data_IF_318288127786
#
_entry.id   IF_318288127786
#
_cell.length_a   1.000
_cell.length_b   1.000
_cell.length_c   1.000
_cell.angle_alpha   90.00
_cell.angle_beta   90.00
_cell.angle_gamma   90.00
#
_symmetry.space_group_name_H-M   'P 1'
#
loop_
_entity.id
_entity.type
_entity.pdbx_description
1 polymer ?
#
# COMPACT_ATOMS: atom_id res chain seq x y z
N UNK A 1 -31.68 -67.04 -44.29
CA UNK A 1 -30.64 -65.84 -44.98
C UNK A 1 -31.43 -64.46 -44.73
N UNK A 2 -30.88 -63.70 -44.52
CA UNK A 2 -31.14 -62.35 -44.40
C UNK A 2 -32.34 -61.46 -44.11
N UNK A 3 -32.70 -60.11 -43.83
CA UNK A 3 -31.11 -58.91 -43.73
C UNK A 3 -32.29 -57.82 -43.61
N UNK A 4 -32.16 -57.18 -42.59
CA UNK A 4 -32.42 -55.56 -42.42
C UNK A 4 -33.37 -54.74 -42.91
N UNK A 5 -33.80 -53.70 -42.74
CA UNK A 5 -33.18 -52.64 -41.62
C UNK A 5 -34.54 -51.77 -41.71
N UNK A 6 -35.07 -50.64 -40.18
CA UNK A 6 -34.17 -49.63 -39.61
C UNK A 6 -35.26 -49.34 -38.55
N UNK A 7 -34.42 -49.63 -37.35
CA UNK A 7 -34.58 -48.25 -36.42
C UNK A 7 -33.62 -47.30 -36.38
N UNK A 8 -33.83 -45.94 -36.22
CA UNK A 8 -33.05 -45.37 -35.66
C UNK A 8 -33.24 -44.70 -34.54
N UNK A 9 -32.60 -44.84 -33.17
CA UNK A 9 -32.55 -44.73 -31.86
C UNK A 9 -32.40 -42.78 -31.71
N UNK A 10 -32.87 -42.82 -31.04
CA UNK A 10 -32.55 -41.48 -29.95
C UNK A 10 -30.78 -41.23 -29.57
N UNK A 11 -30.44 -40.34 -29.68
CA UNK A 11 -28.96 -40.34 -29.65
C UNK A 11 -29.26 -39.64 -28.12
N UNK A 12 -28.57 -40.32 -27.56
CA UNK A 12 -27.75 -40.47 -25.96
C UNK A 12 -26.82 -38.75 -26.48
N UNK A 13 -27.03 -37.99 -26.41
CA UNK A 13 -25.91 -37.00 -25.94
C UNK A 13 -24.82 -37.14 -24.77
N UNK A 14 -23.80 -37.50 -24.61
CA UNK A 14 -22.65 -37.48 -24.02
C UNK A 14 -22.34 -36.62 -23.69
N UNK A 15 -22.77 -35.97 -22.03
CA UNK A 15 -21.97 -34.77 -21.73
C UNK A 15 -20.83 -35.43 -21.09
N UNK A 16 -19.39 -35.03 -21.41
CA UNK A 16 -18.12 -35.32 -20.81
C UNK A 16 -18.16 -33.97 -19.97
N UNK A 17 -18.61 -34.33 -18.78
CA UNK A 17 -18.15 -33.10 -17.31
C UNK A 17 -16.51 -33.51 -17.12
N UNK A 18 -16.04 -32.31 -17.20
CA UNK A 18 -14.30 -31.97 -16.92
C UNK A 18 -14.45 -32.02 -15.65
N UNK A 19 -14.00 -33.12 -15.45
CA UNK A 19 -13.34 -33.48 -13.97
C UNK A 19 -12.26 -33.11 -13.86
N UNK A 20 -12.87 -31.75 -12.66
CA UNK A 20 -11.55 -30.65 -12.51
C UNK A 20 -10.94 -31.43 -10.99
N UNK A 21 -9.87 -31.98 -10.85
CA UNK A 21 -9.17 -32.43 -9.96
C UNK A 21 -8.29 -31.07 -9.21
N UNK A 22 -8.37 -30.71 -8.10
CA UNK A 22 -6.97 -29.72 -7.65
C UNK A 22 -6.32 -30.39 -7.52
N UNK A 23 -4.96 -30.20 -7.90
CA UNK A 23 -3.69 -30.64 -7.53
C UNK A 23 -3.37 -29.83 -6.03
N UNK A 24 -3.40 -30.94 -4.78
CA UNK A 24 -3.34 -30.54 -3.27
C UNK A 24 -2.24 -30.20 -3.48
N UNK A 25 -1.44 -29.09 -3.31
CA UNK A 25 -0.54 -28.41 -3.07
C UNK A 25 0.01 -28.65 -1.31
N UNK A 26 0.75 -29.46 -1.50
CA UNK A 26 1.26 -30.28 -0.06
C UNK A 26 2.24 -29.19 0.75
N UNK A 27 1.39 -27.95 1.34
CA UNK A 27 1.53 -26.67 2.32
C UNK A 27 0.84 -27.46 3.44
N UNK A 28 1.60 -27.69 4.81
CA UNK A 28 1.10 -27.56 5.92
C UNK A 28 0.18 -25.90 5.92
N UNK A 29 -0.97 -26.16 6.94
CA UNK A 29 -1.80 -25.07 7.00
C UNK A 29 -0.65 -23.58 7.37
N UNK A 30 -0.70 -22.74 6.55
CA UNK A 30 0.29 -21.58 6.92
C UNK A 30 -0.72 -20.63 7.90
N UNK A 31 -0.13 -20.86 8.87
CA UNK A 31 -0.93 -19.53 10.17
C UNK A 31 -0.31 -18.14 9.75
N UNK A 32 -1.44 -17.37 9.75
CA UNK A 32 -1.26 -15.64 9.87
C UNK A 32 -0.79 -15.26 11.58
N UNK A 33 0.23 -14.55 11.11
CA UNK A 33 1.21 -14.19 12.89
C UNK A 33 1.46 -12.64 12.66
N UNK A 34 1.30 -11.90 13.71
CA UNK A 34 1.58 -10.91 13.70
C UNK A 34 2.92 -10.50 13.39
N UNK A 35 3.53 -9.60 12.88
CA UNK A 35 4.88 -9.51 12.61
C UNK A 35 5.62 -8.06 13.35
N UNK A 36 6.62 -8.21 13.74
CA UNK A 36 7.03 -7.20 14.78
C UNK A 36 8.53 -6.92 14.32
N UNK A 37 8.90 -5.78 15.16
CA UNK A 37 10.10 -4.87 15.39
C UNK A 37 11.13 -5.89 14.43
N UNK A 38 11.59 -7.16 15.35
CA UNK A 38 12.46 -8.23 15.77
C UNK A 38 12.10 -9.23 14.24
N UNK A 39 11.11 -8.68 13.30
CA UNK A 39 11.02 -9.54 11.76
C UNK A 39 11.39 -8.42 10.60
N UNK A 40 11.97 -7.21 11.48
CA UNK A 40 12.30 -6.08 10.13
C UNK A 40 13.52 -6.44 9.19
N UNK A 41 14.04 -7.91 9.17
CA UNK A 41 15.07 -8.27 8.18
C UNK A 41 14.36 -9.29 7.28
N UNK A 42 13.77 -10.46 8.19
CA UNK A 42 13.10 -11.05 7.21
C UNK A 42 12.07 -10.44 6.34
N UNK A 43 11.58 -9.47 6.73
CA UNK A 43 10.52 -8.89 6.04
C UNK A 43 11.27 -8.07 4.59
N UNK A 44 12.24 -7.69 4.87
CA UNK A 44 12.98 -6.59 3.89
C UNK A 44 13.83 -7.38 2.89
N UNK A 45 14.42 -8.51 3.83
CA UNK A 45 14.49 -9.76 2.46
C UNK A 45 13.08 -10.49 1.78
N UNK A 46 12.59 -10.30 2.44
CA UNK A 46 11.06 -10.61 1.19
C UNK A 46 10.76 -9.62 0.07
N UNK A 47 11.26 -8.11 0.68
CA UNK A 47 10.84 -7.03 -0.32
C UNK A 47 11.70 -7.10 -1.29
N UNK A 48 13.01 -7.32 -0.91
CA UNK A 48 14.26 -6.68 -1.85
C UNK A 48 13.75 -7.76 -2.77
N UNK A 49 13.39 -9.38 -2.22
CA UNK A 49 13.40 -10.27 -3.42
C UNK A 49 12.37 -10.35 -4.40
N UNK A 50 11.43 -8.94 -4.00
CA UNK A 50 10.18 -8.66 -5.18
C UNK A 50 10.58 -7.30 -5.87
N UNK A 51 11.74 -6.81 -5.37
CA UNK A 51 12.34 -5.44 -5.95
C UNK A 51 11.92 -4.20 -5.26
N UNK A 52 11.54 -4.21 -4.04
CA UNK A 52 11.15 -3.26 -3.37
C UNK A 52 12.24 -2.84 -2.01
N UNK A 53 12.56 -1.81 -2.27
CA UNK A 53 13.39 -0.94 -1.57
C UNK A 53 13.37 -0.52 -0.43
N UNK A 54 13.18 -1.50 0.69
CA UNK A 54 12.62 -0.80 1.92
C UNK A 54 13.60 -0.99 2.89
N UNK A 55 13.69 0.11 4.07
CA UNK A 55 15.10 0.02 5.15
C UNK A 55 14.66 -0.86 6.25
N UNK A 56 14.90 -1.28 7.27
CA UNK A 56 14.98 -1.72 8.42
C UNK A 56 14.04 -0.32 9.30
N UNK A 57 14.65 0.51 9.55
CA UNK A 57 13.78 1.68 9.76
C UNK A 57 12.34 2.53 9.04
N UNK A 58 12.12 1.77 7.71
CA UNK A 58 10.89 1.73 6.92
C UNK A 58 9.92 1.28 8.02
N UNK A 59 10.30 -0.02 8.03
CA UNK A 59 9.68 -0.92 9.18
C UNK A 59 9.07 -0.97 9.83
N UNK A 60 10.37 -0.56 10.57
CA UNK A 60 9.79 0.48 12.15
C UNK A 60 8.91 1.31 12.11
N UNK A 61 8.39 2.53 11.09
CA UNK A 61 7.75 3.21 11.16
C UNK A 61 6.50 3.09 10.45
N UNK A 62 7.00 2.03 9.95
CA UNK A 62 5.76 1.06 9.42
C UNK A 62 4.56 0.27 10.91
N UNK A 63 5.74 -0.11 11.34
CA UNK A 63 4.97 -1.02 12.58
C UNK A 63 4.67 0.05 13.70
N UNK A 64 5.31 1.35 13.82
CA UNK A 64 4.66 2.46 14.89
C UNK A 64 3.53 2.91 14.26
N UNK A 65 2.65 2.64 13.09
CA UNK A 65 1.77 3.55 12.52
C UNK A 65 0.81 2.78 12.26
N UNK A 66 0.82 1.48 12.39
CA UNK A 66 -0.18 0.15 11.95
C UNK A 66 0.43 -1.39 12.33
N UNK A 67 -0.28 -2.09 11.90
CA UNK A 67 -0.33 -3.54 12.33
C UNK A 67 0.15 -4.32 10.53
N UNK A 68 1.42 -5.06 11.15
CA UNK A 68 2.30 -5.86 9.76
C UNK A 68 1.53 -7.96 10.35
N UNK A 69 0.91 -8.04 9.54
CA UNK A 69 0.66 -9.67 9.67
C UNK A 69 1.34 -10.43 8.65
N UNK A 70 1.96 -11.68 8.57
CA UNK A 70 2.63 -12.24 7.30
C UNK A 70 2.04 -13.96 7.77
N UNK A 71 2.96 -14.92 7.06
CA UNK A 71 2.99 -16.33 7.02
C UNK A 71 4.36 -16.44 7.30
N UNK A 72 4.60 -17.52 7.87
CA UNK A 72 6.08 -18.26 7.57
C UNK A 72 5.87 -19.48 7.45
N UNK A 73 7.27 -20.14 6.43
CA UNK A 73 7.60 -20.91 5.80
C UNK A 73 7.98 -22.40 6.72
N UNK A 74 8.22 -23.24 6.57
CA UNK A 74 9.12 -24.42 7.71
C UNK A 74 10.39 -23.95 8.49
N UNK A 75 11.27 -23.11 7.85
CA UNK A 75 12.09 -22.61 8.05
C UNK A 75 12.25 -21.87 8.58
N UNK A 76 11.31 -20.58 9.33
CA UNK A 76 10.72 -19.53 9.65
C UNK A 76 10.93 -18.72 9.17
N UNK A 77 10.73 -18.57 7.86
CA UNK A 77 11.22 -17.57 7.17
C UNK A 77 9.85 -16.60 6.75
N UNK A 78 9.65 -15.35 7.04
CA UNK A 78 8.83 -14.47 5.56
C UNK A 78 8.22 -15.11 4.87
N UNK A 79 6.86 -15.08 4.26
CA UNK A 79 6.54 -15.89 3.03
C UNK A 79 5.37 -14.75 2.43
N UNK A 80 5.12 -13.74 3.48
CA UNK A 80 4.34 -12.89 2.90
C UNK A 80 3.76 -12.25 4.00
N UNK A 81 3.61 -10.79 3.70
CA UNK A 81 2.83 -9.80 4.55
C UNK A 81 1.58 -9.06 4.02
N UNK A 82 1.09 -8.36 4.99
CA UNK A 82 -0.10 -7.20 4.66
C UNK A 82 0.07 -6.17 5.94
N UNK A 83 -0.24 -4.99 5.96
CA UNK A 83 -0.38 -4.09 6.69
C UNK A 83 -1.39 -3.50 6.19
N UNK A 84 -2.09 -3.10 7.81
CA UNK A 84 -3.26 -2.12 8.30
C UNK A 84 -2.49 -0.81 8.64
N UNK A 85 -3.09 0.11 8.26
CA UNK A 85 -3.01 1.58 8.88
C UNK A 85 -4.45 2.19 9.36
N UNK A 86 -5.06 2.51 10.44
CA UNK A 86 -5.85 2.49 11.09
C UNK A 86 -5.58 3.91 11.21
N UNK A 87 -6.46 5.28 10.68
CA UNK A 87 -6.65 6.17 11.07
C UNK A 87 -8.07 6.56 12.26
N UNK A 88 -8.97 7.45 12.18
CA UNK A 88 -9.91 7.78 12.78
C UNK A 88 -10.60 7.31 12.22
N UNK A 89 -11.18 8.08 10.91
CA UNK A 89 -12.54 7.33 9.87
C UNK A 89 -12.23 6.54 9.03
N UNK A 90 -11.08 6.17 8.52
CA UNK A 90 -10.55 5.82 7.63
C UNK A 90 -9.55 4.52 7.78
N UNK A 91 -8.75 3.55 7.13
CA UNK A 91 -7.77 3.03 7.21
C UNK A 91 -6.97 2.76 6.05
N UNK A 92 -5.71 2.52 5.81
CA UNK A 92 -4.89 2.53 4.42
C UNK A 92 -4.32 0.94 4.44
N UNK A 93 -4.08 0.51 3.57
CA UNK A 93 -3.93 -1.54 3.37
C UNK A 93 -3.26 -1.60 2.52
N UNK A 94 -1.73 -1.99 2.88
CA UNK A 94 -0.83 -2.13 2.25
C UNK A 94 0.22 -3.00 2.21
N UNK A 95 1.54 -3.35 1.54
CA UNK A 95 2.48 -3.98 1.77
C UNK A 95 1.88 -5.53 1.61
N UNK A 96 1.29 -5.74 0.53
CA UNK A 96 0.27 -7.02 0.11
C UNK A 96 1.58 -7.61 -0.71
N UNK A 97 2.79 -8.03 -0.04
CA UNK A 97 3.44 -9.22 -0.83
C UNK A 97 3.37 -10.38 -0.12
N UNK A 98 3.46 -11.33 -1.51
CA UNK A 98 3.71 -12.79 -1.25
C UNK A 98 5.05 -13.14 -2.33
N UNK A 99 6.33 -13.83 -0.99
CA UNK A 99 6.83 -14.86 -2.18
C UNK A 99 7.02 -15.70 -3.64
N UNK A 100 6.91 -15.66 -4.65
CA UNK A 100 6.60 -16.17 -6.07
C UNK A 100 6.48 -17.73 -5.99
N UNK A 101 7.25 -18.18 -4.51
CA UNK A 101 7.00 -19.84 -4.62
C UNK A 101 5.85 -19.56 -3.73
N UNK A 102 5.38 -19.21 -3.23
CA UNK A 102 4.12 -19.27 -2.57
C UNK A 102 2.62 -18.37 -3.29
N UNK A 103 2.79 -18.18 -3.98
CA UNK A 103 1.97 -17.51 -5.05
C UNK A 103 0.68 -18.53 -5.25
N UNK A 104 -0.58 -18.39 -5.52
CA UNK A 104 -1.74 -18.61 -6.25
C UNK A 104 -2.20 -19.95 -5.30
N UNK A 105 -2.14 -19.83 -3.93
CA UNK A 105 -2.46 -20.39 -3.18
C UNK A 105 -3.43 -19.49 -1.92
N UNK A 106 -3.72 -18.57 -1.78
CA UNK A 106 -4.70 -17.94 -1.62
C UNK A 106 -4.18 -16.90 -0.22
N UNK A 107 -2.26 -16.81 -0.06
CA UNK A 107 -1.93 -16.01 1.14
C UNK A 107 -2.49 -14.45 0.85
N UNK A 108 -2.37 -13.89 0.06
CA UNK A 108 -2.89 -12.38 -0.13
C UNK A 108 -4.07 -12.10 0.39
N UNK A 109 -5.10 -13.26 -0.08
CA UNK A 109 -6.47 -13.23 0.26
C UNK A 109 -6.99 -13.18 1.63
N UNK A 110 -5.85 -13.98 2.73
CA UNK A 110 -6.14 -14.69 4.15
C UNK A 110 -5.70 -13.27 4.37
N UNK A 111 -4.18 -12.98 4.52
CA UNK A 111 -3.73 -11.65 5.11
C UNK A 111 -5.11 -10.46 4.78
N UNK A 112 -5.04 -9.92 3.79
CA UNK A 112 -5.96 -9.09 3.21
C UNK A 112 -7.84 -9.00 4.49
N UNK A 113 -8.13 -10.19 4.49
CA UNK A 113 -9.16 -10.42 5.27
C UNK A 113 -9.01 -10.70 6.57
N UNK A 114 -7.44 -10.86 7.02
CA UNK A 114 -6.94 -10.47 8.52
C UNK A 114 -7.38 -9.15 8.46
N UNK A 115 -6.37 -8.00 8.16
CA UNK A 115 -6.71 -6.84 8.04
C UNK A 115 -7.92 -6.40 7.73
N UNK A 116 -8.82 -6.68 6.91
CA UNK A 116 -10.44 -6.04 7.10
C UNK A 116 -10.81 -6.46 8.35
N UNK A 117 -10.64 -7.38 8.99
CA UNK A 117 -11.64 -7.80 10.20
C UNK A 117 -10.86 -6.94 11.78
N UNK A 118 -9.78 -6.24 10.94
CA UNK A 118 -8.96 -5.43 12.41
C UNK A 118 -9.89 -3.76 12.30
N UNK A 119 -10.26 -3.76 11.88
CA UNK A 119 -10.84 -2.47 11.01
C UNK A 119 -12.06 -2.12 10.84
N UNK A 120 -13.08 -3.35 11.23
CA UNK A 120 -14.78 -3.38 10.48
C UNK A 120 -15.33 -2.23 10.66
N UNK A 121 -14.80 -0.97 11.34
CA UNK A 121 -15.42 0.10 11.44
C UNK A 121 -15.63 1.22 11.02
N UNK A 122 -14.20 0.77 10.16
CA UNK A 122 -13.64 1.99 9.01
C UNK A 122 -14.03 1.84 7.34
N UNK A 123 -14.22 2.97 6.63
CA UNK A 123 -13.74 2.87 5.32
C UNK A 123 -11.98 2.18 4.98
N UNK A 124 -12.06 1.31 4.36
CA UNK A 124 -10.60 0.88 3.72
C UNK A 124 -10.02 1.49 2.22
N UNK A 125 -8.99 2.03 2.60
CA UNK A 125 -8.66 2.24 1.23
C UNK A 125 -7.37 1.29 0.85
N UNK A 126 -7.03 1.35 -0.56
CA UNK A 126 -5.35 0.77 -0.95
C UNK A 126 -4.82 1.70 -2.30
N UNK A 127 -3.78 1.30 -3.00
CA UNK A 127 -3.18 1.37 -4.43
C UNK A 127 -3.20 0.05 -4.62
N UNK A 128 -3.38 -0.51 -5.27
CA UNK A 128 -3.65 -1.64 -6.19
C UNK A 128 -2.67 -1.46 -7.54
N UNK A 129 -2.09 -2.41 -7.31
CA UNK A 129 -1.08 -3.11 -8.79
C UNK A 129 -2.19 -3.55 -9.50
N UNK A 130 -2.26 -3.55 -11.15
CA UNK A 130 -2.52 -4.65 -12.09
C UNK A 130 -3.02 -6.32 -11.78
N UNK A 131 -1.42 -6.27 -11.00
CA UNK A 131 -1.59 -7.77 -10.43
C UNK A 131 -2.57 -7.90 -9.55
N UNK A 132 -2.56 -6.96 -8.43
CA UNK A 132 -3.27 -7.24 -7.32
C UNK A 132 -4.62 -6.71 -7.59
N UNK A 133 -4.83 -6.17 -8.59
CA UNK A 133 -6.13 -5.36 -8.74
C UNK A 133 -7.33 -6.35 -8.58
N UNK A 134 -7.23 -7.64 -9.21
CA UNK A 134 -8.57 -8.77 -9.06
C UNK A 134 -9.08 -9.13 -7.74
N UNK A 135 -7.78 -9.27 -7.03
CA UNK A 135 -8.14 -9.98 -5.67
C UNK A 135 -9.00 -8.57 -4.89
N UNK A 136 -8.49 -7.95 -5.06
CA UNK A 136 -9.46 -6.84 -4.30
C UNK A 136 -10.67 -6.37 -4.69
N UNK A 137 -10.75 -6.75 -6.05
CA UNK A 137 -12.34 -6.54 -6.46
C UNK A 137 -13.03 -7.34 -5.94
N UNK A 138 -12.88 -9.06 -6.11
CA UNK A 138 -13.39 -9.89 -5.25
C UNK A 138 -13.62 -10.10 -3.72
N UNK A 139 -12.80 -8.80 -3.39
CA UNK A 139 -12.99 -8.99 -1.55
C UNK A 139 -13.93 -7.67 -1.71
N UNK A 140 -14.36 -7.26 -2.91
CA UNK A 140 -15.74 -5.37 -2.58
C UNK A 140 -14.81 -4.14 -2.58
N UNK A 141 -13.42 -4.42 -2.93
CA UNK A 141 -13.06 -2.76 -3.07
C UNK A 141 -13.61 -2.43 -4.57
N UNK A 142 -13.02 -1.51 -4.99
CA UNK A 142 -13.85 -0.21 -5.91
C UNK A 142 -13.03 0.14 -6.64
N UNK A 143 -12.86 0.57 -7.73
CA UNK A 143 -11.75 1.59 -7.96
C UNK A 143 -12.17 3.42 -8.22
N UNK A 144 -11.35 3.93 -6.86
CA UNK A 144 -11.79 5.34 -7.01
C UNK A 144 -11.37 6.77 -8.12
N UNK A 145 -10.03 6.49 -7.95
CA UNK A 145 -9.21 7.17 -8.54
C UNK A 145 -7.83 6.36 -9.40
N UNK A 146 -6.99 6.56 -9.92
CA UNK A 146 -5.58 6.28 -10.17
C UNK A 146 -4.43 7.61 -9.92
N UNK A 147 -3.39 6.70 -9.05
CA UNK A 147 -2.09 6.96 -8.25
C UNK A 147 -1.09 7.04 -10.01
N UNK A 148 -0.10 8.16 -9.63
CA UNK A 148 1.09 8.49 -10.90
C UNK A 148 1.99 8.69 -10.20
N UNK A 149 3.14 7.60 -10.20
CA UNK A 149 4.27 7.76 -9.39
C UNK A 149 5.86 7.95 -10.90
N UNK A 150 5.89 9.48 -10.11
CA UNK A 150 6.66 9.79 -11.17
C UNK A 150 8.38 9.22 -10.31
N UNK A 151 9.40 9.27 -11.76
CA UNK A 151 10.82 9.23 -11.17
C UNK A 151 11.93 10.09 -11.82
N UNK A 152 12.19 10.62 -11.15
CA UNK A 152 13.66 11.31 -12.03
C UNK A 152 14.70 11.00 -11.66
N UNK A 153 15.51 10.66 -12.93
CA UNK A 153 16.87 10.01 -12.93
C UNK A 153 18.30 11.15 -12.47
N UNK A 154 18.11 12.30 -12.71
CA UNK A 154 18.76 13.49 -12.78
C UNK A 154 18.22 14.76 -11.82
N UNK A 155 18.64 15.64 -11.17
CA UNK A 155 18.15 16.77 -10.66
C UNK A 155 18.90 17.73 -11.64
N UNK A 156 17.60 18.15 -11.97
CA UNK A 156 17.89 19.54 -13.04
C UNK A 156 17.66 20.69 -12.19
N UNK A 157 18.79 21.42 -12.37
CA UNK A 157 18.45 22.89 -11.17
C UNK A 157 18.24 24.02 -12.36
N UNK A 158 16.53 24.04 -11.62
CA UNK A 158 15.87 25.03 -11.93
C UNK A 158 16.08 26.59 -10.86
N UNK A 159 16.13 27.85 -11.29
CA UNK A 159 15.60 28.77 -11.31
C UNK A 159 14.29 29.02 -10.89
N UNK A 160 13.86 28.92 -9.23
CA UNK A 160 12.38 28.79 -8.67
C UNK A 160 12.35 30.43 -9.19
N UNK A 161 11.69 30.82 -9.84
CA UNK A 161 11.00 32.40 -9.82
C UNK A 161 10.04 32.48 -8.72
N UNK A 162 11.23 32.86 -7.36
CA UNK A 162 10.03 33.44 -6.66
C UNK A 162 8.67 34.08 -6.62
N UNK A 163 7.57 34.21 -6.84
CA UNK A 163 6.70 35.22 -6.27
C UNK A 163 6.91 35.84 -5.08
N UNK A 164 7.15 36.93 -5.00
CA UNK A 164 7.03 37.39 -3.39
C UNK A 164 5.70 37.01 -2.82
N UNK A 165 4.43 36.49 -3.22
CA UNK A 165 3.56 35.78 -2.33
C UNK A 165 3.97 34.93 -1.18
N UNK A 166 4.45 34.47 -1.18
CA UNK A 166 5.01 33.27 -0.20
C UNK A 166 6.84 32.92 -0.04
N UNK A 167 6.89 32.35 1.57
CA UNK A 167 7.88 32.38 1.76
C UNK A 167 8.02 30.58 2.43
N UNK A 168 9.45 30.02 1.57
CA UNK A 168 9.60 28.47 2.29
C UNK A 168 10.63 28.42 3.42
N UNK A 169 10.44 27.38 4.34
CA UNK A 169 11.53 27.59 5.41
C UNK A 169 11.47 26.12 5.90
N UNK A 170 12.42 25.84 6.49
CA UNK A 170 12.30 24.59 7.10
C UNK A 170 11.46 24.26 8.42
N UNK A 171 10.74 23.34 8.45
CA UNK A 171 9.74 22.76 9.73
C UNK A 171 10.53 22.88 10.69
N UNK A 172 9.63 23.62 11.98
CA UNK A 172 10.08 23.99 13.29
C UNK A 172 9.23 22.86 13.88
N UNK A 173 8.79 22.68 15.45
CA UNK A 173 8.88 21.63 16.14
C UNK A 173 7.55 22.69 16.81
N UNK A 174 7.03 23.70 16.37
CA UNK A 174 5.80 24.87 16.54
C UNK A 174 5.42 24.42 15.66
N UNK A 175 5.17 24.16 14.47
CA UNK A 175 4.76 23.89 13.25
C UNK A 175 3.98 23.05 13.49
N UNK A 176 3.99 21.79 13.74
CA UNK A 176 3.87 20.45 13.24
C UNK A 176 1.92 20.65 13.49
N UNK A 177 1.61 21.21 14.33
CA UNK A 177 0.33 21.28 14.88
C UNK A 177 -0.85 21.64 13.33
N UNK A 178 0.02 22.62 13.05
CA UNK A 178 -1.23 23.21 11.77
C UNK A 178 -0.57 22.23 10.47
N UNK A 179 0.68 21.83 10.55
CA UNK A 179 0.91 20.81 9.15
C UNK A 179 -0.43 19.99 9.60
N UNK A 180 -0.59 18.90 10.90
CA UNK A 180 -0.82 17.95 10.97
C UNK A 180 -2.96 18.58 10.49
N UNK A 181 -3.34 19.62 10.67
CA UNK A 181 -4.20 19.80 10.55
C UNK A 181 -4.43 20.11 9.08
N UNK A 182 -3.58 20.79 8.18
CA UNK A 182 -3.46 20.60 6.42
C UNK A 182 -3.57 19.39 6.18
N UNK A 183 -2.25 18.48 6.58
CA UNK A 183 -3.15 17.22 6.40
C UNK A 183 -4.26 16.49 5.96
N UNK A 184 -4.97 16.38 7.25
CA UNK A 184 -5.89 16.21 7.43
C UNK A 184 -7.19 16.75 6.56
N UNK A 185 -7.26 18.03 6.15
CA UNK A 185 -7.80 18.49 5.23
C UNK A 185 -8.00 17.67 4.19
N UNK A 186 -6.02 17.68 3.69
CA UNK A 186 -6.00 17.27 2.27
C UNK A 186 -5.72 15.64 2.09
N UNK A 187 -5.91 15.51 3.26
CA UNK A 187 -5.86 13.12 3.32
C UNK A 187 -7.45 12.81 3.00
N UNK A 188 -8.02 13.84 3.97
CA UNK A 188 -9.53 13.42 4.53
C UNK A 188 -9.18 12.32 5.81
N UNK A 189 -8.58 12.32 6.41
CA UNK A 189 -8.25 11.14 7.93
C UNK A 189 -7.37 11.73 8.57
N UNK A 190 -7.46 11.26 9.83
CA UNK A 190 -6.37 12.08 10.78
C UNK A 190 -5.23 10.79 10.65
N UNK A 191 -4.01 11.24 10.24
CA UNK A 191 -2.57 10.27 9.90
C UNK A 191 -1.88 10.35 11.07
N UNK A 192 -1.80 11.85 11.86
CA UNK A 192 -1.10 12.39 12.89
C UNK A 192 0.22 11.65 13.02
N UNK A 193 -0.11 10.51 13.67
CA UNK A 193 0.66 9.22 13.75
C UNK A 193 2.26 9.02 12.83
N UNK A 194 1.41 8.45 11.83
CA UNK A 194 2.25 8.19 10.46
C UNK A 194 2.99 9.93 10.06
N UNK A 195 2.12 10.86 10.34
CA UNK A 195 2.82 12.40 9.72
C UNK A 195 4.08 12.69 10.87
N UNK A 196 4.06 13.01 11.74
CA UNK A 196 4.81 12.94 13.12
C UNK A 196 6.48 11.97 12.62
N UNK A 197 6.07 10.74 12.72
CA UNK A 197 7.06 9.54 12.56
C UNK A 197 7.78 10.16 11.05
N UNK A 198 7.14 10.44 10.17
CA UNK A 198 7.55 10.47 8.72
C UNK A 198 8.62 12.33 8.99
N UNK A 199 7.68 13.15 9.25
CA UNK A 199 8.50 14.53 10.04
C UNK A 199 10.12 14.25 10.87
N UNK A 200 10.22 12.94 11.64
CA UNK A 200 10.86 13.06 12.42
C UNK A 200 12.41 12.16 10.97
N UNK A 201 11.88 11.67 9.97
CA UNK A 201 12.61 10.40 9.67
C UNK A 201 12.98 11.53 8.48
N UNK A 202 12.34 12.31 7.84
CA UNK A 202 12.63 13.36 6.68
C UNK A 202 13.78 14.05 6.31
N UNK A 203 14.73 13.87 6.02
CA UNK A 203 15.94 14.73 5.27
C UNK A 203 15.96 15.95 5.13
N UNK A 204 14.85 16.29 4.51
CA UNK A 204 14.18 17.79 3.82
C UNK A 204 13.01 17.80 4.32
N UNK A 205 12.80 19.37 4.94
CA UNK A 205 11.26 19.55 5.43
C UNK A 205 11.06 20.46 5.52
N UNK A 206 9.99 21.26 4.67
CA UNK A 206 9.87 22.82 4.56
C UNK A 206 9.04 22.50 4.38
N UNK A 207 8.25 24.19 4.80
CA UNK A 207 6.91 24.35 4.73
C UNK A 207 6.72 25.33 4.21
N UNK A 208 5.73 25.59 3.42
CA UNK A 208 5.41 27.20 3.00
C UNK A 208 3.98 28.28 3.67
N UNK A 209 4.91 29.26 3.71
CA UNK A 209 3.53 30.19 4.45
C UNK A 209 3.46 31.63 2.83
N UNK A 210 2.05 31.98 3.87
CA UNK A 210 1.53 33.33 2.95
C UNK A 210 2.72 34.35 3.45
N UNK A 211 2.61 35.94 3.20
CA UNK A 211 3.07 36.65 3.25
C UNK A 211 2.45 37.14 4.82
N UNK A 212 1.50 36.75 5.17
CA UNK A 212 0.59 37.34 6.08
C UNK A 212 0.97 35.80 7.47
N UNK A 213 1.78 35.26 7.06
CA UNK A 213 2.08 34.19 7.90
C UNK A 213 1.32 33.29 8.35
N UNK A 214 0.15 32.27 7.44
CA UNK A 214 -0.46 31.51 7.41
C UNK A 214 -0.02 30.29 6.66
N UNK A 215 -0.29 29.03 7.22
CA UNK A 215 0.21 27.53 6.23
C UNK A 215 -0.31 27.03 5.28
N UNK A 216 0.56 27.29 4.11
CA UNK A 216 -0.44 27.04 2.80
C UNK A 216 0.31 25.44 2.64
N UNK A 217 1.24 25.13 2.76
CA UNK A 217 1.77 23.95 2.31
C UNK A 217 3.14 23.52 3.61
N UNK A 218 3.45 22.02 3.32
CA UNK A 218 4.29 21.16 3.18
C UNK A 218 5.10 20.44 2.14
N UNK A 219 6.16 20.27 2.30
CA UNK A 219 6.86 19.43 1.47
C UNK A 219 8.05 18.49 2.72
N UNK A 220 8.03 16.96 2.74
CA UNK A 220 8.91 16.20 3.32
C UNK A 220 9.40 15.22 1.94
N UNK A 221 11.33 14.93 2.61
CA UNK A 221 12.13 14.48 1.60
C UNK A 221 12.60 13.61 2.42
N UNK A 222 12.37 11.92 2.30
CA UNK A 222 12.84 10.79 2.89
C UNK A 222 13.96 10.45 2.21
N UNK A 223 15.27 10.32 2.55
CA UNK A 223 16.14 9.14 1.94
C UNK A 223 16.14 7.69 2.12
N UNK A 224 15.90 7.15 0.95
CA UNK A 224 15.55 5.46 1.09
C UNK A 224 17.09 5.12 0.69
N UNK A 225 17.39 3.59 0.60
CA UNK A 225 19.11 3.20 0.28
C UNK A 225 18.86 3.66 -0.95
N UNK A 226 18.68 3.39 -2.00
CA UNK A 226 18.66 3.89 -3.31
C UNK A 226 18.19 5.12 -4.19
N UNK A 227 16.57 5.62 -3.15
CA UNK A 227 16.14 7.01 -4.22
C UNK A 227 16.14 8.25 -2.99
N UNK A 228 15.96 9.36 -3.02
CA UNK A 228 15.10 10.04 -2.52
C UNK A 228 13.72 10.23 -2.52
N UNK A 229 12.90 9.82 -1.50
CA UNK A 229 11.35 9.82 -1.84
C UNK A 229 10.58 11.09 -1.40
N UNK A 230 10.06 12.30 -2.16
CA UNK A 230 9.69 13.30 -1.96
C UNK A 230 8.22 12.55 -1.54
N UNK A 231 7.85 12.93 -0.64
CA UNK A 231 6.46 12.77 0.01
C UNK A 231 6.17 12.66 1.58
N UNK A 232 5.31 13.43 1.68
CA UNK A 232 4.02 13.65 1.35
C UNK A 232 4.07 15.03 1.16
N UNK A 233 3.49 15.71 0.35
CA UNK A 233 3.39 17.44 -0.21
C UNK A 233 2.12 17.36 -0.23
N UNK A 234 1.55 18.60 0.44
CA UNK A 234 0.49 19.28 0.45
C UNK A 234 1.13 20.78 0.15
N UNK A 235 0.01 21.34 -1.01
CA UNK A 235 0.38 22.56 -1.15
C UNK A 235 -1.14 23.17 -1.87
N UNK A 236 -1.43 24.68 -2.11
CA UNK A 236 -2.84 24.83 -2.84
C UNK A 236 -2.33 24.97 -4.64
N UNK A 237 -3.32 24.55 -5.29
CA UNK A 237 -3.25 24.49 -6.54
C UNK A 237 -2.54 26.00 -7.26
N UNK A 238 -2.02 25.78 -8.66
CA UNK A 238 -1.43 26.89 -8.83
C UNK A 238 -2.67 28.52 -9.03
N UNK A 239 -3.66 28.45 -8.94
CA UNK A 239 -4.48 29.52 -8.69
C UNK A 239 -4.42 30.01 -7.50
N UNK A 240 -4.33 29.81 -6.51
CA UNK A 240 -3.98 30.26 -4.93
C UNK A 240 -5.50 29.76 -4.15
N UNK A 241 -6.09 30.28 -2.74
CA UNK A 241 -7.12 30.28 -2.28
C UNK A 241 -7.91 30.97 -3.26
N UNK A 242 -9.22 29.64 -4.02
CA UNK A 242 -10.36 30.78 -4.12
C UNK A 242 -11.12 31.18 -2.73
N UNK A 243 -11.24 32.72 -2.28
CA UNK A 243 -11.72 33.32 -1.81
C UNK A 243 -12.84 32.98 -1.89
#
# INVERSE_FOLDING_TARGET
>A
MKKNRGRKNAGLGFWGDCFIKRKGASYLPLHIEPLVKKDGSDVVLLFDRLGWDYSEEEIDLILKSGSLFGHRNKKGKVISTAAIFPYKTIASLGMVMVDPDYRRIGLATQLVKKCISKVSDRSIMLVATEEGKPLYEKLGFQTVTTLHKFVAKEYISGSLSGTDSYTIRPILKQDIPEIIRLDQEAFGGDRSIFLENRIKQAVYRVMLRSRTGEVLGYGLGVQNPRMLMIGPVVAPDTMGPIY
#
